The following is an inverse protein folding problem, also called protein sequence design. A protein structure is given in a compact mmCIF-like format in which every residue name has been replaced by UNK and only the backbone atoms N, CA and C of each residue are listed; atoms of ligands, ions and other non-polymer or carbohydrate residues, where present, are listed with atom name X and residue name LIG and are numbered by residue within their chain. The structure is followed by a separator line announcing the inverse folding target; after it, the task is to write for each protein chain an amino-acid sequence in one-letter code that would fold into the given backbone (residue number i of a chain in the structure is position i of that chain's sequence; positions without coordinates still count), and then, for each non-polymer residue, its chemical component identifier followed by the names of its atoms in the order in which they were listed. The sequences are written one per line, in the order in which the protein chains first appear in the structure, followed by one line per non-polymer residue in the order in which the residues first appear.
data_IF_400826384245
#
_entry.id   IF_400826384245
#
_cell.length_a   1.000
_cell.length_b   1.000
_cell.length_c   1.000
_cell.angle_alpha   90.00
_cell.angle_beta   90.00
_cell.angle_gamma   90.00
#
_symmetry.space_group_name_H-M   'P 1'
#
loop_
_entity.id
_entity.type
_entity.pdbx_description
1 polymer ?
#
# COMPACT_ATOMS: atom_id res chain seq x y z
N UNK A 1 -20.94 16.13 -6.17
CA UNK A 1 -20.07 15.69 -7.63
C UNK A 1 -20.51 13.97 -7.23
N UNK A 2 -20.35 12.91 -8.27
CA UNK A 2 -19.96 12.05 -8.56
C UNK A 2 -18.63 11.45 -8.33
N UNK A 3 -17.93 11.14 -7.36
CA UNK A 3 -16.46 11.04 -7.54
C UNK A 3 -15.90 9.82 -8.10
N UNK A 4 -16.58 8.74 -8.44
CA UNK A 4 -16.80 7.68 -9.28
C UNK A 4 -16.78 7.72 -10.43
N UNK A 5 -15.92 7.86 -11.53
CA UNK A 5 -15.46 7.73 -12.80
C UNK A 5 -15.15 6.90 -13.52
N UNK A 6 -15.61 6.47 -14.73
CA UNK A 6 -15.27 5.17 -15.65
C UNK A 6 -14.79 5.99 -16.91
N UNK A 7 -13.88 5.54 -17.55
CA UNK A 7 -13.66 5.88 -18.89
C UNK A 7 -14.00 4.88 -20.15
N UNK A 8 -14.93 4.85 -20.99
CA UNK A 8 -15.00 3.53 -22.22
C UNK A 8 -14.89 4.10 -23.38
N UNK A 9 -14.08 3.24 -24.35
CA UNK A 9 -14.13 3.03 -25.65
C UNK A 9 -15.42 3.28 -26.20
N UNK A 10 -15.70 3.78 -27.55
CA UNK A 10 -16.51 3.89 -28.40
C UNK A 10 -17.43 2.55 -28.45
N UNK A 11 -16.77 1.66 -28.35
CA UNK A 11 -17.63 -0.16 -28.39
C UNK A 11 -17.88 -0.21 -26.92
N UNK A 12 -18.19 0.40 -25.65
CA UNK A 12 -18.43 0.32 -24.65
C UNK A 12 -17.70 -0.94 -23.89
N UNK A 13 -16.06 -0.29 -23.96
CA UNK A 13 -15.16 -1.67 -23.16
C UNK A 13 -14.82 -0.55 -21.86
N UNK A 14 -14.53 -0.84 -21.15
CA UNK A 14 -13.67 -0.07 -20.01
C UNK A 14 -12.25 0.52 -20.19
N UNK A 15 -11.51 1.45 -20.57
CA UNK A 15 -10.36 1.67 -20.56
C UNK A 15 -9.92 1.85 -18.96
N UNK A 16 -10.65 2.68 -18.02
CA UNK A 16 -9.57 3.48 -17.06
C UNK A 16 -10.64 3.37 -16.20
N UNK A 17 -10.78 3.56 -14.96
CA UNK A 17 -11.27 4.69 -13.71
C UNK A 17 -10.82 5.35 -12.63
N UNK A 18 -11.17 6.07 -12.06
CA UNK A 18 -11.06 6.83 -11.08
C UNK A 18 -12.08 7.23 -9.73
N UNK A 19 -12.16 6.51 -8.66
CA UNK A 19 -12.32 6.62 -7.43
C UNK A 19 -11.93 7.30 -6.34
N UNK A 20 -12.98 8.30 -5.58
CA UNK A 20 -12.89 9.75 -5.13
C UNK A 20 -13.29 9.66 -4.00
N UNK A 21 -12.88 9.88 -2.73
CA UNK A 21 -13.65 10.47 -1.55
C UNK A 21 -13.93 11.83 -0.90
N UNK A 22 -14.50 12.50 -0.32
CA UNK A 22 -14.18 13.90 0.27
C UNK A 22 -14.51 13.61 1.55
N UNK A 23 -13.99 14.06 2.52
CA UNK A 23 -14.06 14.71 4.21
C UNK A 23 -13.64 16.24 4.57
N UNK A 24 -14.17 16.12 5.19
CA UNK A 24 -14.65 17.54 5.92
C UNK A 24 -13.71 17.55 7.26
N UNK A 25 -13.20 18.53 7.48
CA UNK A 25 -12.28 19.22 8.60
C UNK A 25 -13.35 18.96 9.15
N UNK A 26 -12.48 18.92 10.74
CA UNK A 26 -13.15 19.28 12.08
C UNK A 26 -13.71 20.41 12.58
N UNK A 27 -13.08 21.36 11.94
CA UNK A 27 -13.48 22.76 11.76
C UNK A 27 -14.63 23.52 10.78
N UNK A 28 -15.01 22.21 10.15
CA UNK A 28 -16.06 22.78 8.97
C UNK A 28 -15.87 23.72 8.09
N UNK A 29 -14.45 24.35 8.04
CA UNK A 29 -13.85 25.90 7.20
C UNK A 29 -13.46 24.90 5.47
N UNK A 30 -13.35 24.02 5.31
CA UNK A 30 -12.77 23.43 4.16
C UNK A 30 -12.81 21.70 4.34
N UNK A 31 -12.72 21.18 2.63
CA UNK A 31 -12.67 20.03 2.49
C UNK A 31 -11.33 19.40 2.01
N UNK A 32 -11.26 18.21 2.54
CA UNK A 32 -9.89 17.50 1.56
C UNK A 32 -10.46 16.14 0.59
N UNK A 33 -10.08 16.25 -0.52
CA UNK A 33 -10.24 14.98 -1.16
C UNK A 33 -9.24 13.99 -1.17
N UNK A 34 -9.81 12.97 -1.39
CA UNK A 34 -8.65 11.60 -1.16
C UNK A 34 -9.53 10.52 -2.61
N UNK A 35 -7.95 10.45 -3.50
CA UNK A 35 -8.27 9.44 -4.33
C UNK A 35 -7.99 8.15 -4.14
N UNK A 36 -8.54 7.64 -3.93
CA UNK A 36 -8.92 6.32 -3.27
C UNK A 36 -7.72 5.32 -4.19
N UNK A 37 -8.40 4.81 -5.52
CA UNK A 37 -7.80 4.05 -6.90
C UNK A 37 -8.27 4.79 -7.80
N UNK A 38 -7.37 4.70 -8.48
CA UNK A 38 -6.98 5.27 -10.26
C UNK A 38 -6.36 3.98 -11.27
N UNK A 39 -6.83 3.83 -12.30
CA UNK A 39 -6.08 2.68 -13.12
C UNK A 39 -6.56 3.20 -14.82
N UNK A 40 -5.54 2.70 -15.11
CA UNK A 40 -5.75 2.55 -16.81
C UNK A 40 -5.30 1.57 -17.22
N UNK A 41 -6.15 0.80 -18.33
CA UNK A 41 -5.75 -0.30 -18.83
C UNK A 41 -4.15 -0.29 -19.33
N UNK A 42 -3.17 -0.94 -19.56
CA UNK A 42 -2.37 -1.50 -19.96
C UNK A 42 -2.22 -0.76 -21.54
N UNK A 43 -3.25 -1.65 -22.40
CA UNK A 43 -3.08 -0.75 -24.38
C UNK A 43 -2.98 0.43 -23.95
N UNK A 44 -4.08 1.28 -22.88
CA UNK A 44 -4.36 2.92 -23.02
C UNK A 44 -3.11 3.68 -22.21
N UNK A 45 -2.29 3.18 -21.57
CA UNK A 45 -0.98 3.98 -20.82
C UNK A 45 -0.43 4.65 -21.69
N UNK A 46 -0.04 5.72 -21.38
CA UNK A 46 0.58 7.20 -22.15
C UNK A 46 0.13 7.68 -23.36
N UNK A 47 -1.48 7.14 -23.42
CA UNK A 47 -1.97 7.76 -24.81
C UNK A 47 -2.90 8.99 -23.88
N UNK A 48 -2.63 9.63 -22.55
CA UNK A 48 -3.21 11.36 -21.72
C UNK A 48 -4.15 10.47 -21.17
N UNK A 49 -5.29 9.46 -21.45
CA UNK A 49 -6.21 9.03 -20.73
C UNK A 49 -6.30 9.26 -19.01
N UNK A 50 -5.63 8.77 -18.39
CA UNK A 50 -4.78 8.92 -16.97
C UNK A 50 -4.86 10.33 -16.38
N UNK A 51 -4.87 11.64 -16.94
CA UNK A 51 -4.36 12.45 -16.72
C UNK A 51 -5.98 13.15 -16.97
N UNK A 52 -6.59 12.89 -18.09
CA UNK A 52 -7.85 13.58 -18.35
C UNK A 52 -9.26 12.91 -17.38
N UNK A 53 -9.00 11.52 -16.77
CA UNK A 53 -9.41 10.75 -15.08
C UNK A 53 -8.64 11.37 -14.16
N UNK A 54 -7.89 12.70 -14.17
CA UNK A 54 -7.13 13.08 -13.17
C UNK A 54 -7.57 14.55 -12.88
N UNK A 55 -7.74 15.03 -13.87
CA UNK A 55 -8.24 16.29 -14.14
C UNK A 55 -9.77 16.24 -13.67
N UNK A 56 -10.60 15.88 -14.76
CA UNK A 56 -12.13 15.81 -14.18
C UNK A 56 -12.02 15.05 -12.95
N UNK A 57 -11.44 14.68 -12.02
CA UNK A 57 -11.88 14.09 -10.97
C UNK A 57 -11.73 15.75 -9.97
N UNK A 58 -10.07 16.04 -10.12
CA UNK A 58 -9.90 17.39 -9.85
C UNK A 58 -10.55 18.68 -9.96
N UNK A 59 -11.14 18.57 -11.01
CA UNK A 59 -12.51 19.29 -11.08
C UNK A 59 -13.84 19.18 -10.03
N UNK A 60 -14.20 17.97 -10.39
CA UNK A 60 -15.29 17.72 -9.33
C UNK A 60 -14.96 18.28 -7.75
N UNK A 61 -13.95 17.76 -7.63
CA UNK A 61 -13.46 17.81 -6.08
C UNK A 61 -13.38 19.22 -5.91
N UNK A 62 -12.91 19.80 -6.82
CA UNK A 62 -12.74 21.76 -6.35
C UNK A 62 -14.54 22.12 -6.28
N UNK A 63 -15.34 21.71 -7.00
CA UNK A 63 -16.77 22.02 -7.24
C UNK A 63 -17.35 21.67 -5.72
N UNK A 64 -16.89 20.41 -5.17
CA UNK A 64 -17.39 19.95 -3.80
C UNK A 64 -16.65 21.27 -3.06
N UNK A 65 -15.96 22.02 -3.26
CA UNK A 65 -15.22 22.53 -1.99
C UNK A 65 -14.10 22.12 -1.35
N UNK A 66 -13.76 21.31 -2.14
CA UNK A 66 -12.11 20.64 -1.54
C UNK A 66 -11.06 21.47 -2.23
N UNK A 67 -10.05 21.81 -0.97
CA UNK A 67 -8.78 22.51 -1.02
C UNK A 67 -7.56 21.72 -1.51
N UNK A 68 -7.50 20.80 -1.07
CA UNK A 68 -6.41 19.85 -0.67
C UNK A 68 -6.50 18.29 -1.10
N UNK A 69 -6.06 17.89 -1.89
CA UNK A 69 -6.16 16.45 -2.49
C UNK A 69 -4.66 15.11 -1.44
N UNK A 70 -5.33 14.56 -1.17
CA UNK A 70 -4.41 13.08 -0.69
C UNK A 70 -4.57 12.08 -1.80
N UNK A 71 -3.33 11.08 -1.92
CA UNK A 71 -2.87 9.76 -2.37
C UNK A 71 -2.12 9.13 -1.91
N UNK A 72 -2.38 8.18 -1.74
CA UNK A 72 -1.38 7.10 -0.97
C UNK A 72 -0.90 6.02 -2.53
N UNK A 73 0.24 5.54 -2.66
CA UNK A 73 0.93 4.53 -3.28
C UNK A 73 1.81 3.14 -2.52
N UNK A 74 1.91 2.47 -2.74
CA UNK A 74 2.83 1.65 -2.77
C UNK A 74 4.08 2.31 -2.87
N UNK A 75 4.94 2.11 -2.07
CA UNK A 75 6.65 2.67 -2.33
C UNK A 75 6.96 1.93 -3.79
N UNK A 76 6.93 1.24 -4.20
CA UNK A 76 7.77 -0.10 -4.94
C UNK A 76 7.08 1.05 -6.47
N UNK A 77 5.68 1.47 -6.86
CA UNK A 77 5.16 1.98 -7.69
C UNK A 77 5.59 2.93 -8.18
N UNK A 78 6.37 2.99 -8.61
CA UNK A 78 7.07 4.02 -9.23
C UNK A 78 6.37 4.58 -10.45
N UNK A 79 5.57 4.02 -11.44
CA UNK A 79 5.06 4.20 -12.44
C UNK A 79 3.76 5.42 -11.94
N UNK A 80 3.36 5.23 -10.76
CA UNK A 80 2.10 6.11 -9.68
C UNK A 80 2.50 7.16 -9.41
N UNK A 81 4.16 7.06 -8.41
CA UNK A 81 4.93 8.23 -8.28
C UNK A 81 5.16 8.97 -9.08
N UNK A 82 5.86 8.64 -10.52
CA UNK A 82 5.81 9.75 -11.28
C UNK A 82 5.05 10.56 -12.36
N UNK A 83 3.52 9.56 -12.15
CA UNK A 83 2.27 9.98 -12.45
C UNK A 83 1.62 11.41 -11.70
N UNK A 84 1.72 11.04 -10.65
CA UNK A 84 1.15 12.01 -9.50
C UNK A 84 2.04 13.16 -9.30
N UNK A 85 2.90 13.11 -9.20
CA UNK A 85 4.33 14.58 -9.39
C UNK A 85 4.05 15.20 -10.36
N UNK A 86 3.93 14.99 -11.71
CA UNK A 86 3.18 16.00 -12.86
C UNK A 86 1.59 15.98 -12.97
N UNK A 87 1.17 16.15 -11.95
CA UNK A 87 -0.05 16.42 -11.40
C UNK A 87 0.05 17.42 -10.78
N UNK A 88 1.11 18.00 -10.21
CA UNK A 88 1.27 18.41 -8.98
C UNK A 88 1.65 18.08 -7.36
N UNK A 89 1.34 16.53 -7.31
CA UNK A 89 2.23 15.93 -5.71
C UNK A 89 3.70 16.27 -5.28
N UNK A 90 3.49 16.96 -4.17
CA UNK A 90 5.18 17.58 -4.54
C UNK A 90 6.11 16.98 -3.04
N UNK A 91 5.75 16.43 -2.22
CA UNK A 91 5.96 15.74 -0.94
C UNK A 91 5.85 14.44 -0.20
N UNK A 92 6.11 13.45 -1.03
CA UNK A 92 5.83 12.19 -0.43
C UNK A 92 6.14 11.75 0.95
N UNK A 93 5.24 11.57 2.11
CA UNK A 93 5.43 10.79 3.14
C UNK A 93 5.49 9.69 3.18
N UNK A 94 6.42 8.87 4.60
CA UNK A 94 6.43 7.63 4.08
C UNK A 94 5.28 7.04 5.26
N UNK A 95 4.46 6.24 5.09
CA UNK A 95 3.67 5.99 5.49
C UNK A 95 4.09 4.53 5.97
N UNK A 96 3.31 3.96 7.27
CA UNK A 96 3.29 2.72 8.01
C UNK A 96 1.89 1.77 7.82
N UNK A 97 2.20 0.97 6.97
CA UNK A 97 1.37 -0.18 7.47
C UNK A 97 1.19 -1.03 7.98
N UNK A 98 -0.05 -1.90 8.43
CA UNK A 98 0.11 -3.02 9.31
C UNK A 98 -0.78 -3.73 9.30
N UNK A 99 -0.64 -5.26 9.35
CA UNK A 99 -1.86 -6.25 9.36
C UNK A 99 -1.93 -6.78 10.00
N UNK A 100 -3.19 -7.43 10.96
CA UNK A 100 -3.19 -8.22 11.89
C UNK A 100 -4.40 -9.35 11.11
N UNK A 101 -3.84 -10.81 11.44
CA UNK A 101 -5.53 -11.50 11.21
C UNK A 101 -6.04 -11.44 12.09
N UNK A 102 -6.98 -11.83 11.55
CA UNK A 102 -8.59 -10.92 12.08
C UNK A 102 -9.37 -12.65 12.98
N UNK A 103 -8.85 -13.76 12.29
CA UNK A 103 -8.92 -15.03 12.89
C UNK A 103 -7.70 -15.77 12.67
N UNK A 104 -7.39 -15.74 14.59
CA UNK A 104 -6.49 -16.82 15.06
C UNK A 104 -7.21 -18.64 14.60
N UNK A 105 -6.14 -19.32 13.30
CA UNK A 105 -5.87 -20.37 12.94
C UNK A 105 -6.06 -21.65 14.57
N UNK A 106 -7.15 -21.71 14.64
CA UNK A 106 -6.90 -23.00 15.98
C UNK A 106 -5.95 -23.97 15.31
N UNK A 107 -5.42 -23.84 16.56
CA UNK A 107 -3.80 -24.66 16.60
C UNK A 107 -4.62 -26.14 16.41
N UNK A 108 -4.23 -26.99 15.24
CA UNK A 108 -4.85 -28.22 15.02
C UNK A 108 -4.04 -29.06 16.67
N UNK A 109 -4.62 -29.47 17.44
CA UNK A 109 -4.30 -30.38 18.70
C UNK A 109 -3.47 -31.46 18.78
N UNK A 110 -3.03 -31.78 17.01
CA UNK A 110 -3.22 -33.15 16.73
C UNK A 110 -1.69 -33.21 16.56
N UNK A 111 -0.79 -32.82 16.46
CA UNK A 111 0.72 -32.83 16.03
C UNK A 111 1.35 -33.56 17.23
N UNK A 112 0.57 -33.88 18.29
CA UNK A 112 1.25 -34.61 19.39
C UNK A 112 1.30 -35.88 19.11
N UNK A 113 0.51 -36.34 18.33
CA UNK A 113 0.48 -38.04 18.47
C UNK A 113 1.17 -39.00 17.35
N UNK A 114 1.89 -38.60 16.20
CA UNK A 114 2.34 -39.23 15.63
C UNK A 114 3.42 -38.76 15.20
N UNK A 115 4.79 -38.43 16.03
CA UNK A 115 6.22 -38.78 15.77
C UNK A 115 6.88 -39.65 16.82
N UNK A 116 7.57 -40.69 16.69
CA UNK A 116 8.25 -41.70 17.05
C UNK A 116 10.04 -40.62 17.87
N UNK A 117 10.07 -41.88 18.81
CA UNK A 117 10.95 -40.64 20.06
C UNK A 117 12.25 -41.26 19.65
N UNK A 118 13.46 -41.32 18.20
CA UNK A 118 14.43 -41.29 18.05
C UNK A 118 15.15 -40.07 17.78
N UNK A 119 15.06 -39.06 17.30
CA UNK A 119 15.54 -37.76 17.08
C UNK A 119 16.08 -36.35 18.32
N UNK A 120 15.88 -37.33 19.37
CA UNK A 120 16.21 -36.39 20.73
C UNK A 120 18.05 -36.02 20.86
N UNK A 121 18.65 -36.14 20.20
CA UNK A 121 20.16 -36.52 20.63
C UNK A 121 20.91 -35.95 19.72
N UNK A 122 20.78 -34.99 18.43
CA UNK A 122 21.18 -34.52 17.70
C UNK A 122 21.66 -32.72 17.68
N UNK A 123 21.08 -31.99 18.41
CA UNK A 123 20.91 -30.64 19.06
C UNK A 123 21.48 -29.92 19.74
N UNK A 124 21.50 -30.57 20.57
CA UNK A 124 22.18 -30.31 22.30
C UNK A 124 23.75 -29.83 21.73
N UNK A 125 24.45 -30.54 21.01
CA UNK A 125 25.94 -30.51 21.01
C UNK A 125 26.35 -28.96 19.77
N UNK A 126 25.77 -28.39 18.95
CA UNK A 126 25.84 -27.47 18.11
C UNK A 126 25.37 -26.08 18.88
N UNK A 127 24.53 -26.27 19.87
CA UNK A 127 24.47 -24.98 20.61
C UNK A 127 25.60 -24.58 21.91
N UNK A 128 26.16 -25.53 22.31
CA UNK A 128 27.80 -25.33 22.84
C UNK A 128 28.57 -24.48 22.15
N UNK A 129 28.57 -25.40 20.71
CA UNK A 129 30.09 -24.84 19.81
C UNK A 129 29.73 -23.41 19.70
N UNK A 130 27.98 -22.65 19.45
CA UNK A 130 28.04 -21.43 18.86
C UNK A 130 28.46 -20.55 20.43
N UNK A 131 28.15 -20.87 21.21
CA UNK A 131 28.21 -20.03 22.44
C UNK A 131 29.30 -19.91 23.19
N UNK A 132 30.53 -20.16 23.02
CA UNK A 132 32.01 -20.57 23.15
C UNK A 132 32.72 -19.25 22.27
N UNK A 133 31.89 -19.53 20.98
CA UNK A 133 32.34 -18.32 19.76
C UNK A 133 32.61 -16.97 20.46
N UNK A 134 30.87 -16.30 20.65
CA UNK A 134 30.68 -15.13 21.18
C UNK A 134 31.55 -14.77 22.33
N UNK A 135 32.38 -15.45 23.65
CA UNK A 135 32.93 -15.02 24.22
C UNK A 135 34.29 -14.62 24.00
N UNK A 136 34.92 -14.88 22.90
CA UNK A 136 35.83 -14.36 22.49
C UNK A 136 36.20 -12.84 21.57
N UNK A 137 35.15 -12.04 21.50
CA UNK A 137 35.36 -10.94 20.68
C UNK A 137 35.46 -10.05 21.75
N UNK A 138 36.78 -8.88 21.70
CA UNK A 138 36.82 -7.58 22.64
C UNK A 138 36.43 -6.68 22.08
N UNK A 139 35.54 -5.63 22.60
CA UNK A 139 34.98 -4.72 21.98
C UNK A 139 36.07 -3.65 21.72
N UNK A 140 35.73 -2.92 20.47
CA UNK A 140 37.11 -1.64 20.20
C UNK A 140 37.10 -0.16 21.01
N UNK A 141 38.09 0.43 21.13
CA UNK A 141 37.85 1.48 22.04
C UNK A 141 37.72 2.77 21.04
N UNK A 142 37.01 3.69 21.97
CA UNK A 142 36.32 4.58 22.31
C UNK A 142 36.81 5.98 20.92
#
# INVERSE_FOLDING_TARGET
PHLTLVAETRTGAIAGFALGTTYENESGGWKYGYILWMGVRPRWQGSGLGRELYHEMERRMHEEGVRMTFVDTARSNTGAIKFFRRMGYGKPEAEVWMSKLIQRTRKSRNSERSATPVARRSHAKLRQKIAKRRRKRKPLPK
#
